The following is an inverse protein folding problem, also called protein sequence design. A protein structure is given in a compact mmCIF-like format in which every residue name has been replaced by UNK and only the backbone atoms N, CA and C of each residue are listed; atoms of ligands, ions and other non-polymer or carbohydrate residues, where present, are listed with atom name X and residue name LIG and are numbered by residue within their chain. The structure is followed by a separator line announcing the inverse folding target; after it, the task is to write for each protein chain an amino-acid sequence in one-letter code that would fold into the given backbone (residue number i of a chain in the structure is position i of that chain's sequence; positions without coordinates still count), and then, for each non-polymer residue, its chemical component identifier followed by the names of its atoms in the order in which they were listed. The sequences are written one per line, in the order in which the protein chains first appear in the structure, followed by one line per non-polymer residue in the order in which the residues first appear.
data_IF_006056924469
#
_entry.id   IF_006056924469
#
_cell.length_a   1.000
_cell.length_b   1.000
_cell.length_c   1.000
_cell.angle_alpha   90.00
_cell.angle_beta   90.00
_cell.angle_gamma   90.00
#
_symmetry.space_group_name_H-M   'P 1'
#
loop_
_entity.id
_entity.type
_entity.pdbx_description
1 polymer ?
#
# COMPACT_ATOMS: atom_id res chain seq x y z
N UNK A 1 -2.80 -1.04 -15.08
CA UNK A 1 -2.89 -2.87 -15.06
C UNK A 1 -1.39 -2.87 -13.94
N UNK A 2 -2.05 -3.88 -12.98
CA UNK A 2 -0.59 -4.23 -12.03
C UNK A 2 0.50 -5.39 -13.07
N UNK A 3 -0.47 -6.12 -14.58
CA UNK A 3 0.57 -6.40 -14.88
C UNK A 3 1.46 -5.62 -16.00
N UNK A 4 1.28 -4.29 -16.17
CA UNK A 4 2.02 -3.30 -17.06
C UNK A 4 3.34 -3.71 -17.04
N UNK A 5 3.92 -4.08 -17.98
CA UNK A 5 5.67 -4.43 -18.13
C UNK A 5 6.25 -3.02 -17.60
N UNK A 6 6.02 -1.84 -18.20
CA UNK A 6 6.28 -0.85 -17.92
C UNK A 6 6.30 -0.01 -16.29
N UNK A 7 5.29 -0.51 -15.88
CA UNK A 7 4.69 -0.25 -14.74
C UNK A 7 6.36 -1.19 -13.92
N UNK A 8 5.82 -2.46 -13.82
CA UNK A 8 6.90 -3.41 -13.17
C UNK A 8 8.29 -3.26 -13.47
N UNK A 9 8.81 -2.82 -14.34
CA UNK A 9 9.97 -2.44 -14.89
C UNK A 9 10.20 -0.92 -14.00
N UNK A 10 9.53 0.10 -13.95
CA UNK A 10 9.84 0.86 -12.95
C UNK A 10 9.81 0.60 -11.29
N UNK A 11 9.10 -0.69 -10.89
CA UNK A 11 8.86 -0.77 -9.79
C UNK A 11 10.29 -1.80 -9.31
N UNK A 12 10.91 -2.23 -10.38
CA UNK A 12 11.81 -3.45 -10.17
C UNK A 12 13.67 -2.23 -10.34
N UNK A 13 13.12 -1.18 -11.15
CA UNK A 13 14.20 0.14 -10.54
C UNK A 13 14.98 0.54 -9.65
N UNK A 14 13.46 0.31 -8.50
CA UNK A 14 14.30 0.82 -7.14
C UNK A 14 14.40 -0.17 -6.57
N UNK A 15 15.08 -1.23 -6.70
CA UNK A 15 15.08 -2.59 -6.17
C UNK A 15 15.23 -2.50 -4.41
N UNK A 16 13.69 -2.25 -4.42
CA UNK A 16 12.89 -2.44 -3.19
C UNK A 16 12.67 -3.74 -2.84
N UNK A 17 11.64 -4.28 -3.39
CA UNK A 17 11.31 -5.70 -3.54
C UNK A 17 12.39 -7.01 -3.01
N UNK A 18 12.18 -7.65 -2.18
CA UNK A 18 12.53 -8.42 -1.20
C UNK A 18 14.43 -7.79 -0.78
N UNK A 19 14.20 -6.55 -0.41
CA UNK A 19 15.20 -6.13 0.42
C UNK A 19 14.86 -5.97 1.72
N UNK A 20 15.79 -5.91 2.49
CA UNK A 20 15.97 -5.76 3.96
C UNK A 20 15.37 -4.75 4.62
N UNK A 21 14.48 -5.12 5.87
CA UNK A 21 13.83 -4.18 6.53
C UNK A 21 14.88 -2.60 6.62
N UNK A 22 14.18 -1.69 6.58
CA UNK A 22 14.72 0.18 6.78
C UNK A 22 14.01 0.38 8.11
N UNK A 23 14.61 1.23 8.38
CA UNK A 23 14.09 1.75 9.81
C UNK A 23 13.20 3.45 9.30
N UNK A 24 13.33 4.14 8.08
CA UNK A 24 13.20 5.25 7.90
C UNK A 24 11.64 4.40 7.27
N UNK A 25 11.27 3.34 6.49
CA UNK A 25 10.06 2.69 6.33
C UNK A 25 9.25 2.64 7.69
N UNK A 26 10.14 1.83 8.66
CA UNK A 26 9.26 1.44 9.67
C UNK A 26 8.75 2.59 10.78
N UNK A 27 9.71 3.82 10.44
CA UNK A 27 8.88 4.63 11.45
C UNK A 27 7.60 5.28 10.73
N UNK A 28 7.56 5.45 9.51
CA UNK A 28 6.23 5.63 8.54
C UNK A 28 4.63 4.81 9.12
N UNK A 29 5.22 3.70 9.11
CA UNK A 29 4.34 2.47 9.35
C UNK A 29 3.51 2.82 10.70
N UNK A 30 4.77 2.84 12.00
CA UNK A 30 4.32 2.68 12.86
C UNK A 30 3.76 4.12 13.37
N UNK A 31 4.09 5.41 12.79
CA UNK A 31 3.60 6.47 13.04
C UNK A 31 2.13 6.57 12.71
N UNK A 32 1.95 6.16 11.38
CA UNK A 32 0.59 6.05 11.02
C UNK A 32 -0.35 5.25 11.94
N UNK A 33 0.14 4.00 12.30
CA UNK A 33 -0.56 3.39 13.04
C UNK A 33 -0.86 3.35 14.31
N UNK A 34 -0.54 4.53 15.04
CA UNK A 34 -0.42 5.51 16.02
C UNK A 34 -1.33 6.75 15.82
N UNK A 35 -1.39 7.17 14.81
CA UNK A 35 -2.19 8.31 13.74
C UNK A 35 -3.93 7.94 14.35
N UNK A 36 -3.96 6.58 13.48
CA UNK A 36 -5.01 6.26 13.14
C UNK A 36 -5.72 5.15 13.99
N UNK A 37 -4.73 5.14 14.96
CA UNK A 37 -5.20 4.11 15.99
C UNK A 37 -5.58 2.77 15.11
N UNK A 38 -4.71 1.56 14.56
CA UNK A 38 -5.55 0.73 13.82
C UNK A 38 -4.31 -0.22 14.13
N UNK A 39 -4.89 -1.54 14.14
CA UNK A 39 -3.82 -2.74 14.30
C UNK A 39 -3.01 -3.14 13.30
N UNK A 40 -3.34 -2.47 11.93
CA UNK A 40 -2.38 -3.16 10.83
C UNK A 40 -1.91 -1.78 9.94
N UNK A 41 -0.86 -1.74 9.79
CA UNK A 41 -0.40 -0.54 8.40
C UNK A 41 1.01 -1.37 7.78
N UNK A 42 0.57 -0.37 6.69
CA UNK A 42 1.98 -1.46 5.78
C UNK A 42 2.26 -0.69 4.79
N UNK A 43 3.76 -0.46 4.34
CA UNK A 43 4.05 -0.09 2.94
C UNK A 43 4.41 -0.90 2.13
N UNK A 44 2.76 -1.73 1.27
CA UNK A 44 2.99 -2.14 0.45
C UNK A 44 3.48 -2.31 -1.35
N UNK A 45 4.20 -2.72 -2.04
CA UNK A 45 4.73 -2.57 -2.99
C UNK A 45 4.12 -3.49 -3.99
N UNK A 46 3.79 -3.45 -5.08
CA UNK A 46 2.71 -4.26 -5.73
C UNK A 46 2.77 -5.12 -6.89
N UNK A 47 3.51 -5.98 -6.71
CA UNK A 47 4.27 -6.90 -7.65
C UNK A 47 3.24 -7.75 -8.28
N UNK A 48 3.89 -8.11 -9.71
CA UNK A 48 2.72 -9.01 -10.55
C UNK A 48 2.41 -9.89 -10.11
N UNK A 49 2.75 -11.01 -8.95
CA UNK A 49 1.58 -11.86 -8.57
C UNK A 49 1.48 -11.77 -6.87
N UNK A 50 1.97 -10.85 -6.54
CA UNK A 50 2.10 -10.79 -5.19
C UNK A 50 1.96 -9.27 -4.60
N UNK A 51 1.64 -8.65 -3.20
CA UNK A 51 1.44 -7.96 -2.83
C UNK A 51 2.96 -8.00 -1.45
N UNK A 52 4.01 -6.96 -1.83
CA UNK A 52 5.35 -7.55 -0.93
C UNK A 52 5.16 -5.93 -0.10
N UNK A 53 5.22 -6.26 1.29
CA UNK A 53 5.87 -5.98 2.30
C UNK A 53 6.84 -4.98 2.77
N UNK A 54 7.56 -3.80 2.60
CA UNK A 54 8.68 -3.22 2.67
C UNK A 54 8.40 -3.36 4.41
N UNK A 55 7.59 -2.56 4.82
CA UNK A 55 7.28 -2.44 6.40
C UNK A 55 6.06 -2.77 6.62
N UNK A 56 5.23 -3.81 7.49
CA UNK A 56 4.31 -4.06 8.35
C UNK A 56 4.39 -3.81 9.81
N UNK A 57 3.15 -3.26 10.08
CA UNK A 57 2.96 -3.50 11.43
C UNK A 57 1.76 -4.01 11.60
N UNK A 58 1.43 -5.04 12.40
CA UNK A 58 0.70 -6.27 13.29
C UNK A 58 0.03 -7.05 12.04
N UNK A 59 1.11 -7.73 11.32
CA UNK A 59 1.17 -9.29 10.68
C UNK A 59 2.52 -9.49 10.79
N UNK A 60 2.67 -10.82 10.87
CA UNK A 60 4.10 -11.12 10.34
C UNK A 60 4.53 -11.52 9.43
N UNK A 61 3.82 -11.83 8.37
CA UNK A 61 3.56 -12.04 7.18
C UNK A 61 4.48 -10.86 6.40
N UNK A 62 5.40 -11.24 5.31
CA UNK A 62 6.31 -10.10 4.71
C UNK A 62 5.46 -9.95 2.96
N UNK A 63 4.28 -10.67 2.46
CA UNK A 63 3.59 -10.85 1.35
C UNK A 63 2.17 -11.47 1.63
N UNK A 64 1.66 -10.90 0.43
CA UNK A 64 0.70 -11.60 0.11
C UNK A 64 -0.03 -11.67 -1.36
N UNK A 65 -1.06 -12.63 -1.89
CA UNK A 65 -0.89 -13.07 -3.07
C UNK A 65 -1.74 -11.58 -3.46
N UNK A 66 -1.76 -11.80 -4.97
CA UNK A 66 -1.95 -10.55 -5.49
C UNK A 66 -3.89 -10.47 -6.10
N UNK A 67 -4.48 -11.90 -5.82
CA UNK A 67 -5.48 -11.73 -5.91
C UNK A 67 -6.40 -11.86 -4.94
N UNK A 68 -5.74 -11.68 -3.65
CA UNK A 68 -6.71 -11.08 -2.36
C UNK A 68 -6.50 -9.73 -1.55
N UNK A 69 -5.88 -8.66 -2.78
CA UNK A 69 -5.26 -7.65 -2.44
C UNK A 69 -6.44 -6.48 -2.71
N UNK A 70 -6.91 -5.90 -1.32
CA UNK A 70 -7.35 -4.64 -1.34
C UNK A 70 -7.32 -3.17 -2.52
N UNK A 71 -5.83 -3.03 -2.75
CA UNK A 71 -5.05 -2.14 -3.19
C UNK A 71 -5.20 -2.60 -4.80
N UNK A 72 -5.77 -3.46 -5.33
CA UNK A 72 -6.05 -4.18 -6.86
C UNK A 72 -7.09 -2.38 -7.25
N UNK A 73 -7.91 -1.95 -6.22
CA UNK A 73 -9.05 -1.05 -6.55
C UNK A 73 -7.96 0.64 -7.02
N UNK A 74 -6.71 0.48 -7.08
CA UNK A 74 -5.72 1.50 -7.70
C UNK A 74 -6.09 1.47 -8.82
N UNK A 75 -5.87 -0.13 -9.10
CA UNK A 75 -5.61 -0.22 -10.47
C UNK A 75 -6.72 0.17 -11.36
N UNK A 76 -7.85 0.57 -10.93
CA UNK A 76 -9.81 0.45 -11.36
C UNK A 76 -9.83 2.13 -11.64
N UNK A 77 -9.05 2.70 -11.03
CA UNK A 77 -9.29 4.15 -10.52
C UNK A 77 -8.54 5.17 -10.27
N UNK A 78 -8.52 6.47 -11.07
CA UNK A 78 -7.60 7.82 -10.85
C UNK A 78 -7.06 7.92 -9.14
N UNK A 79 -7.81 7.39 -8.20
CA UNK A 79 -7.75 8.40 -7.07
C UNK A 79 -6.81 8.15 -6.24
N UNK A 80 -6.54 9.38 -5.93
CA UNK A 80 -5.00 8.78 -5.30
C UNK A 80 -5.17 8.36 -3.60
N UNK A 81 -6.77 8.69 -3.19
CA UNK A 81 -6.94 8.17 -1.85
C UNK A 81 -8.25 7.70 -1.92
N UNK A 82 -8.33 6.15 -1.42
CA UNK A 82 -9.38 5.07 -0.41
C UNK A 82 -9.36 4.95 0.31
N UNK A 83 -10.79 5.09 0.86
CA UNK A 83 -11.18 5.35 2.40
C UNK A 83 -12.29 4.53 2.31
N UNK A 84 -12.64 3.42 3.35
CA UNK A 84 -13.72 2.62 3.42
C UNK A 84 -13.95 2.58 4.84
N UNK A 85 -14.70 3.40 5.51
CA UNK A 85 -14.43 3.41 7.23
C UNK A 85 -16.03 2.25 7.25
N UNK A 86 -16.58 1.59 6.46
CA UNK A 86 -17.33 0.38 7.09
C UNK A 86 -16.99 -0.43 5.76
N UNK A 87 -16.48 -1.23 5.44
CA UNK A 87 -15.92 -2.44 4.07
C UNK A 87 -17.24 -3.30 3.49
N UNK A 88 -17.95 -3.40 4.52
CA UNK A 88 -19.08 -4.18 4.06
C UNK A 88 -20.33 -2.98 3.58
N UNK A 89 -20.23 -1.38 3.69
CA UNK A 89 -21.02 -1.06 3.17
C UNK A 89 -20.44 0.10 1.88
N UNK A 90 -19.26 -0.73 1.31
CA UNK A 90 -18.09 0.08 0.12
C UNK A 90 -18.88 -0.69 -0.89
N UNK A 91 -19.18 -0.74 -2.12
CA UNK A 91 -19.41 -1.49 -3.00
C UNK A 91 -18.11 -2.25 -3.46
N UNK A 92 -17.29 -1.40 -3.45
CA UNK A 92 -15.66 -1.79 -4.05
C UNK A 92 -15.23 -3.13 -3.28
N UNK A 93 -15.81 -3.44 -2.11
CA UNK A 93 -14.98 -4.22 -0.93
C UNK A 93 -16.16 -5.27 -0.12
N UNK A 94 -17.10 -4.89 -0.35
CA UNK A 94 -18.59 -5.57 0.30
C UNK A 94 -18.49 -7.61 0.09
N UNK A 95 -17.89 -7.43 -1.63
CA UNK A 95 -17.94 -8.79 -1.77
C UNK A 95 -16.56 -9.68 -1.65
N UNK A 96 -15.84 -8.67 -0.98
CA UNK A 96 -14.42 -9.17 -1.06
C UNK A 96 -14.34 -10.28 -0.04
N UNK A 97 -13.27 -11.35 -0.86
CA UNK A 97 -13.03 -12.53 0.30
C UNK A 97 -12.78 -12.07 1.39
N UNK A 98 -11.60 -11.22 1.80
CA UNK A 98 -11.45 -10.57 3.50
C UNK A 98 -12.23 -10.24 4.15
N UNK A 99 -13.38 -9.79 3.57
CA UNK A 99 -14.23 -8.93 4.35
C UNK A 99 -15.42 -9.69 4.41
N UNK A 100 -16.25 -10.66 3.73
CA UNK A 100 -17.11 -11.84 3.96
C UNK A 100 -16.52 -13.23 4.32
N UNK A 101 -15.15 -13.46 4.79
CA UNK A 101 -14.56 -14.78 4.91
C UNK A 101 -13.41 -13.70 5.88
N UNK A 102 -13.13 -14.81 7.05
CA UNK A 102 -12.30 -14.66 7.91
C UNK A 102 -10.87 -13.63 7.53
N UNK A 103 -9.97 -12.72 7.77
CA UNK A 103 -10.35 -12.19 9.42
C UNK A 103 -11.43 -11.07 9.33
N UNK A 104 -12.56 -11.09 8.07
CA UNK A 104 -13.56 -9.61 8.21
C UNK A 104 -13.05 -8.47 8.59
N UNK A 105 -12.32 -7.66 7.12
CA UNK A 105 -11.75 -6.65 7.32
C UNK A 105 -12.95 -5.48 7.57
N UNK A 106 -13.10 -4.73 7.99
CA UNK A 106 -13.95 -3.53 8.78
C UNK A 106 -14.09 -2.65 8.14
N UNK A 107 -12.41 -1.74 8.09
CA UNK A 107 -11.55 -0.61 7.61
C UNK A 107 -10.69 -0.97 6.85
N UNK A 108 -10.32 -0.15 5.71
CA UNK A 108 -9.63 -0.18 4.62
C UNK A 108 -9.05 1.53 4.62
N UNK A 109 -8.51 2.18 4.78
CA UNK A 109 -7.59 3.48 4.23
C UNK A 109 -6.39 3.29 3.76
N UNK A 110 -6.30 4.03 2.20
CA UNK A 110 -4.84 3.91 2.18
C UNK A 110 -4.58 5.27 0.86
N UNK A 111 -3.51 5.53 0.94
CA UNK A 111 -2.79 6.21 -0.22
C UNK A 111 -1.66 5.27 -1.40
N UNK A 112 -2.43 6.46 -2.72
CA UNK A 112 -1.53 5.73 -3.82
C UNK A 112 -0.21 6.62 -3.64
N UNK A 113 0.72 5.08 -3.59
CA UNK A 113 2.57 5.60 -3.94
C UNK A 113 2.85 5.69 -5.28
N UNK A 114 2.48 6.70 -6.22
CA UNK A 114 3.18 7.06 -7.19
C UNK A 114 4.02 7.90 -7.06
N UNK A 115 5.10 6.85 -8.58
CA UNK A 115 6.61 7.40 -8.99
C UNK A 115 6.78 7.01 -10.46
N UNK A 116 7.29 8.54 -11.16
CA UNK A 116 7.07 8.41 -12.53
C UNK A 116 5.89 8.17 -13.37
N UNK A 117 4.43 8.73 -12.36
CA UNK A 117 3.69 8.27 -13.29
C UNK A 117 2.81 7.20 -13.00
N UNK A 118 3.56 6.04 -12.39
CA UNK A 118 3.18 4.66 -12.09
C UNK A 118 2.93 4.88 -10.78
N UNK A 119 1.73 3.88 -10.60
CA UNK A 119 1.32 3.19 -9.50
C UNK A 119 2.35 2.22 -8.88
N UNK A 120 3.06 2.27 -8.18
CA UNK A 120 4.23 1.19 -7.40
C UNK A 120 3.49 0.74 -6.16
N UNK A 121 3.23 1.11 -5.22
CA UNK A 121 1.90 0.49 -4.16
C UNK A 121 1.56 1.31 -3.80
N UNK A 122 1.09 1.06 -1.98
CA UNK A 122 -0.13 2.29 -1.29
C UNK A 122 0.91 2.03 0.15
N UNK A 123 0.24 2.99 0.83
CA UNK A 123 0.30 2.88 2.15
C UNK A 123 -1.12 2.87 2.88
N UNK A 124 -1.26 1.93 3.26
CA UNK A 124 -2.45 1.51 3.49
C UNK A 124 -2.16 0.96 5.50
N UNK A 125 -3.96 0.79 5.72
CA UNK A 125 -4.11 0.55 6.86
C UNK A 125 -5.51 -0.19 7.08
N UNK A 126 -5.74 -1.07 7.94
CA UNK A 126 -6.69 -1.80 8.31
C UNK A 126 -7.26 -2.34 9.38
N UNK A 127 -8.46 -2.48 10.11
CA UNK A 127 -9.19 -2.77 11.57
C UNK A 127 -9.73 -4.05 10.65
N UNK A 128 -10.51 -4.61 11.71
CA UNK A 128 -11.46 -5.82 11.78
C UNK A 128 -12.63 -5.14 12.45
N UNK A 129 -12.80 -3.64 13.02
CA UNK A 129 -14.05 -3.20 13.28
C UNK A 129 -14.33 -2.09 12.37
N UNK A 130 -15.64 -0.92 11.82
CA UNK A 130 -15.29 0.11 11.29
C UNK A 130 -14.88 1.05 11.91
N UNK A 131 -14.39 2.08 11.42
CA UNK A 131 -13.49 3.30 12.07
C UNK A 131 -14.37 4.90 11.40
N UNK A 132 -13.86 5.76 11.81
CA UNK A 132 -14.22 6.97 11.35
C UNK A 132 -12.93 7.75 11.08
N UNK A 133 -12.33 8.17 9.90
CA UNK A 133 -10.94 9.36 9.79
C UNK A 133 -11.29 10.69 9.50
N UNK A 134 -11.04 11.21 10.47
CA UNK A 134 -10.85 12.56 10.32
C UNK A 134 -10.26 13.08 9.12
N UNK A 135 -10.48 14.66 8.91
CA UNK A 135 -9.69 15.14 8.04
C UNK A 135 -8.32 15.50 8.39
N UNK A 136 -7.96 15.24 9.07
CA UNK A 136 -6.68 15.67 9.90
C UNK A 136 -6.05 14.20 9.75
N UNK A 137 -6.54 13.20 9.63
CA UNK A 137 -6.25 11.88 9.70
C UNK A 137 -6.09 11.24 8.31
N UNK A 138 -6.37 12.02 7.63
CA UNK A 138 -6.52 11.66 6.19
C UNK A 138 -5.34 12.51 5.30
N UNK A 139 -5.44 13.77 5.72
CA UNK A 139 -4.31 14.62 5.68
C UNK A 139 -3.06 13.59 5.93
N UNK A 140 -2.91 13.19 7.21
CA UNK A 140 -1.44 12.60 7.58
C UNK A 140 -1.26 11.46 6.73
N UNK A 141 -2.24 10.44 6.51
CA UNK A 141 -2.02 9.40 5.59
C UNK A 141 -1.17 10.19 4.02
N UNK A 142 -2.13 10.83 3.69
CA UNK A 142 -1.28 11.24 2.83
C UNK A 142 0.13 11.83 2.67
N UNK A 143 0.45 13.11 3.71
CA UNK A 143 2.06 13.64 4.11
C UNK A 143 2.68 12.17 4.02
N UNK A 144 2.66 11.54 4.67
CA UNK A 144 3.27 9.73 5.32
C UNK A 144 3.20 9.25 4.17
N UNK A 145 2.56 8.76 3.19
CA UNK A 145 2.66 8.67 1.75
C UNK A 145 3.30 9.29 0.67
N UNK A 146 3.77 10.39 1.00
CA UNK A 146 4.61 11.51 0.61
C UNK A 146 5.69 11.33 0.72
N UNK A 147 6.05 10.66 1.88
CA UNK A 147 7.23 10.95 2.51
C UNK A 147 8.09 9.19 2.07
N UNK A 148 6.67 8.35 1.90
CA UNK A 148 7.69 6.87 0.94
C UNK A 148 7.85 7.52 -0.46
N UNK A 149 7.16 8.04 -0.71
CA UNK A 149 7.24 8.09 -2.28
C UNK A 149 8.71 8.58 -2.47
N UNK A 150 9.13 10.00 -1.48
CA UNK A 150 10.43 10.38 -1.82
C UNK A 150 11.49 9.59 -1.32
N UNK A 151 11.52 8.55 -0.10
CA UNK A 151 12.28 7.20 -0.04
C UNK A 151 12.24 6.71 -0.72
N UNK A 152 11.59 6.12 -1.60
CA UNK A 152 11.74 5.77 -3.15
C UNK A 152 12.42 6.31 -4.16
N UNK A 153 12.14 7.70 -4.27
CA UNK A 153 13.32 8.21 -5.08
C UNK A 153 14.48 8.38 -4.57
N UNK A 154 15.04 8.43 -3.44
CA UNK A 154 16.50 8.54 -2.92
C UNK A 154 16.84 7.46 -2.76
N UNK A 155 16.41 6.37 -3.47
CA UNK A 155 17.01 4.96 -3.28
C UNK A 155 17.93 4.88 -4.58
N UNK A 156 19.44 4.18 -4.35
CA UNK A 156 19.93 4.12 -5.63
C UNK A 156 19.20 2.72 -6.49
N UNK A 157 19.38 3.50 -8.06
CA UNK A 157 18.14 2.71 -8.88
C UNK A 157 19.39 1.64 -9.78
N UNK A 158 18.86 0.88 -10.29
CA UNK A 158 19.21 0.20 -11.50
C UNK A 158 19.43 0.87 -12.40
N UNK A 159 20.83 0.98 -13.29
CA UNK A 159 20.78 1.36 -14.56
C UNK A 159 20.03 0.61 -15.20
N UNK A 160 19.43 1.20 -16.21
CA UNK A 160 18.48 0.80 -17.42
C UNK A 160 19.98 0.11 -18.10
N UNK A 161 19.41 -1.40 -18.79
CA UNK A 161 20.43 -2.11 -19.48
C UNK A 161 20.66 -1.69 -20.54
N UNK A 162 21.83 -0.84 -20.85
CA UNK A 162 21.87 -1.01 -22.19
C UNK A 162 22.26 -1.72 -23.43
N UNK A 163 21.35 -2.29 -24.38
CA UNK A 163 21.53 -2.89 -25.31
C UNK A 163 22.78 -2.38 -26.31
N UNK A 164 23.67 -2.54 -26.09
CA UNK A 164 24.92 -2.72 -27.35
C UNK A 164 24.93 -2.98 -28.76
#
# INVERSE_FOLDING_TARGET
MRNDPTRLAELRRHLILDSSPERAFDDITQLLARSLDVPIVMVNLLDDGRDWFKSCVGLPQHDSPAATSFCEAFFKSAEELIVAEDTTLDPRFSAHPLVVNAPFVRFYAAARLAVNGYTLGTLCAYDVKPRQVSAQQVQHLQALAAAVVELLNQRPMAQPVEVS
#
